data_IF_383551349643
#
_entry.id   IF_383551349643
#
_cell.length_a   1.000
_cell.length_b   1.000
_cell.length_c   1.000
_cell.angle_alpha   90.00
_cell.angle_beta   90.00
_cell.angle_gamma   90.00
#
_symmetry.space_group_name_H-M   'P 1'
#
loop_
_entity.id
_entity.type
_entity.pdbx_description
1 polymer ?
#
# COMPACT_ATOMS: atom_id res chain seq x y z
N UNK A 1 4.97 20.53 -48.55
CA UNK A 1 5.13 19.67 -47.33
C UNK A 1 5.25 20.09 -46.16
N UNK A 2 4.24 20.16 -45.23
CA UNK A 2 4.68 20.96 -43.91
C UNK A 2 5.13 19.87 -43.15
N UNK A 3 5.97 19.74 -42.56
CA UNK A 3 6.13 18.78 -40.99
C UNK A 3 5.27 19.13 -40.16
N UNK A 4 4.79 18.08 -38.97
CA UNK A 4 4.48 18.33 -37.88
C UNK A 4 5.45 18.40 -37.42
N UNK A 5 5.05 19.66 -36.09
CA UNK A 5 5.54 20.04 -35.03
C UNK A 5 5.67 18.80 -34.02
N UNK A 6 7.38 18.31 -34.09
CA UNK A 6 7.40 17.09 -32.96
C UNK A 6 7.67 18.04 -32.06
N UNK A 7 6.46 18.15 -30.88
CA UNK A 7 6.50 17.97 -29.49
C UNK A 7 6.52 16.75 -29.06
N UNK A 8 7.41 15.89 -29.38
CA UNK A 8 7.81 14.84 -28.96
C UNK A 8 8.01 14.64 -27.35
N UNK A 9 7.00 14.32 -26.38
CA UNK A 9 7.51 13.99 -25.19
C UNK A 9 7.94 12.69 -25.22
N UNK A 10 9.43 13.30 -24.42
CA UNK A 10 10.57 11.94 -24.39
C UNK A 10 10.00 10.87 -23.54
N UNK A 11 9.79 9.80 -23.95
CA UNK A 11 8.88 8.99 -23.42
C UNK A 11 10.11 7.78 -23.45
N UNK A 12 11.07 8.02 -22.43
CA UNK A 12 12.46 7.21 -22.34
C UNK A 12 11.92 5.92 -21.61
N UNK A 13 10.84 5.55 -21.07
CA UNK A 13 10.50 4.05 -21.20
C UNK A 13 9.46 3.61 -22.15
N UNK A 14 9.66 4.24 -23.72
CA UNK A 14 9.09 3.67 -24.95
C UNK A 14 10.12 2.27 -25.36
N UNK A 15 11.15 2.60 -24.69
CA UNK A 15 12.43 1.75 -25.24
C UNK A 15 13.35 1.04 -23.87
N UNK A 16 12.49 0.36 -23.28
CA UNK A 16 13.10 0.20 -21.60
C UNK A 16 14.64 -0.63 -21.49
N UNK A 17 15.07 -1.10 -23.22
CA UNK A 17 16.14 -1.33 -23.57
C UNK A 17 17.33 -0.70 -23.17
N UNK A 18 17.08 0.78 -23.57
CA UNK A 18 18.10 1.70 -23.74
C UNK A 18 18.39 1.81 -22.42
N UNK A 19 17.93 1.91 -21.59
CA UNK A 19 18.46 1.91 -19.92
C UNK A 19 19.05 0.74 -19.13
N UNK A 20 20.11 1.36 -18.35
CA UNK A 20 20.34 -0.08 -17.67
C UNK A 20 19.54 0.01 -16.37
N UNK A 21 20.17 -1.02 -15.74
CA UNK A 21 19.20 -0.76 -13.78
C UNK A 21 19.42 0.08 -13.50
N UNK A 22 20.43 0.61 -13.01
CA UNK A 22 20.94 1.95 -12.71
C UNK A 22 19.79 3.06 -12.74
N UNK A 23 20.25 2.93 -14.11
CA UNK A 23 19.79 4.32 -14.86
C UNK A 23 17.88 4.47 -14.41
N UNK A 24 17.67 3.16 -14.86
CA UNK A 24 16.22 3.22 -14.50
C UNK A 24 15.54 3.53 -13.17
N UNK A 25 16.67 3.24 -12.00
CA UNK A 25 16.29 3.30 -10.69
C UNK A 25 16.59 4.76 -10.70
N UNK A 26 17.39 5.50 -11.00
CA UNK A 26 17.00 6.91 -10.79
C UNK A 26 16.23 7.59 -11.17
N UNK A 27 15.62 7.44 -12.66
CA UNK A 27 14.64 7.91 -13.96
C UNK A 27 13.29 7.84 -12.12
N UNK A 28 13.34 6.29 -12.09
CA UNK A 28 11.99 6.25 -11.25
C UNK A 28 12.29 6.80 -9.94
N UNK A 29 12.93 6.86 -9.38
CA UNK A 29 13.43 7.77 -7.85
C UNK A 29 12.99 9.00 -8.11
N UNK A 30 13.64 9.59 -9.13
CA UNK A 30 13.46 11.13 -9.54
C UNK A 30 11.88 11.28 -9.86
N UNK A 31 11.35 11.06 -10.55
CA UNK A 31 9.84 10.88 -10.84
C UNK A 31 8.86 10.73 -9.50
N UNK A 32 9.36 9.31 -8.63
CA UNK A 32 8.69 9.62 -7.73
C UNK A 32 8.61 10.99 -6.86
N UNK A 33 9.92 11.20 -6.63
CA UNK A 33 10.39 12.41 -5.61
C UNK A 33 10.03 13.74 -5.85
N UNK A 34 9.69 13.79 -7.62
CA UNK A 34 9.08 14.99 -8.03
C UNK A 34 7.29 14.79 -7.64
N UNK A 35 7.09 13.80 -7.98
CA UNK A 35 4.93 13.20 -7.83
C UNK A 35 4.72 13.89 -6.24
N UNK A 36 5.79 13.16 -5.43
CA UNK A 36 5.85 13.77 -3.69
C UNK A 36 5.59 14.40 -3.84
N UNK A 37 7.13 15.60 -3.97
CA UNK A 37 6.78 16.95 -3.98
C UNK A 37 5.55 17.97 -4.02
N UNK A 38 5.30 17.04 -5.52
CA UNK A 38 3.88 18.38 -5.96
C UNK A 38 2.63 17.78 -5.39
N UNK A 39 2.54 17.09 -5.34
CA UNK A 39 1.43 16.90 -4.11
C UNK A 39 1.26 17.11 -2.74
N UNK A 40 2.59 17.32 -1.99
CA UNK A 40 2.65 17.93 -0.91
C UNK A 40 2.53 19.29 -0.94
N UNK A 41 3.25 20.13 -1.91
CA UNK A 41 3.18 21.37 -2.13
C UNK A 41 1.28 21.87 -2.76
N UNK A 42 0.32 20.69 -3.45
CA UNK A 42 -0.61 20.96 -3.71
C UNK A 42 -1.83 21.21 -2.35
N UNK A 43 -1.36 20.26 -1.26
CA UNK A 43 -1.91 20.30 -0.14
C UNK A 43 -1.65 21.75 0.36
N UNK A 44 -0.50 21.45 0.40
CA UNK A 44 0.47 23.33 1.35
C UNK A 44 -0.62 24.70 1.06
N UNK A 45 -0.66 24.61 -0.13
CA UNK A 45 -1.47 26.03 -1.15
C UNK A 45 -2.36 25.64 -0.59
N UNK A 46 -3.32 24.64 -0.70
CA UNK A 46 -4.88 24.15 -0.07
C UNK A 46 -4.86 25.06 1.03
N UNK A 47 -3.86 24.63 1.41
CA UNK A 47 -4.09 25.03 3.21
C UNK A 47 -3.46 26.58 3.58
N UNK A 48 -2.80 26.80 2.94
CA UNK A 48 -2.68 28.66 3.01
C UNK A 48 -3.94 28.93 2.47
N UNK A 49 -4.95 28.91 1.08
CA UNK A 49 -5.75 29.34 0.58
C UNK A 49 -6.78 28.98 1.92
N UNK A 50 -7.23 27.89 2.51
CA UNK A 50 -7.99 27.51 3.60
C UNK A 50 -7.97 28.73 4.82
N UNK A 51 -6.66 29.39 4.87
CA UNK A 51 -6.17 30.02 5.89
C UNK A 51 -6.88 31.44 5.86
N UNK A 52 -6.37 31.96 4.41
CA UNK A 52 -6.74 33.41 3.87
C UNK A 52 -8.53 33.68 3.88
N UNK A 53 -9.10 32.24 3.87
CA UNK A 53 -10.36 32.09 3.81
C UNK A 53 -11.10 32.10 5.02
N UNK A 54 -10.24 31.84 5.94
CA UNK A 54 -10.74 31.64 7.14
C UNK A 54 -11.88 30.65 7.69
N UNK A 55 -11.25 29.64 6.69
CA UNK A 55 -11.88 28.14 6.60
C UNK A 55 -10.72 27.25 7.04
N UNK A 56 -10.35 27.17 8.39
CA UNK A 56 -8.61 26.62 8.56
C UNK A 56 -9.28 24.34 8.80
N UNK A 57 -10.25 24.12 9.20
CA UNK A 57 -10.92 23.60 9.21
C UNK A 57 -10.92 22.36 8.37
N UNK A 58 -11.11 23.03 7.25
CA UNK A 58 -10.98 22.33 5.78
C UNK A 58 -9.50 22.06 5.53
N UNK A 59 -8.31 22.42 6.14
CA UNK A 59 -6.89 21.96 5.55
C UNK A 59 -6.87 20.34 5.65
N UNK A 60 -5.60 19.85 4.40
CA UNK A 60 -5.82 18.85 4.17
C UNK A 60 -4.25 18.32 4.77
N UNK A 61 -4.28 17.26 4.76
CA UNK A 61 -2.47 16.36 5.43
C UNK A 61 -1.86 16.55 4.42
N UNK A 62 -0.92 17.49 4.49
CA UNK A 62 0.35 16.91 3.85
C UNK A 62 1.30 15.37 3.59
N UNK A 63 0.73 14.80 4.36
CA UNK A 63 1.20 13.38 4.61
C UNK A 63 0.14 12.17 4.19
N UNK A 64 0.49 11.06 3.53
CA UNK A 64 -0.29 10.13 3.52
C UNK A 64 -0.33 9.27 4.82
N UNK A 65 -1.58 9.57 5.64
CA UNK A 65 -1.12 8.65 7.00
C UNK A 65 -2.25 7.76 7.29
N UNK A 66 -1.66 6.17 8.30
CA UNK A 66 -2.29 5.27 7.75
C UNK A 66 -2.50 5.04 9.76
N UNK A 67 -3.42 5.06 9.48
CA UNK A 67 -3.90 4.90 11.33
C UNK A 67 -3.84 2.99 11.26
N UNK A 68 -2.99 2.39 12.22
CA UNK A 68 -3.61 0.81 11.75
C UNK A 68 -2.94 0.23 13.31
N UNK A 69 -4.04 -1.03 13.47
CA UNK A 69 -3.52 -1.75 15.01
C UNK A 69 -2.64 -2.80 14.18
N UNK A 70 -1.77 -3.45 15.27
CA UNK A 70 -1.10 -4.23 15.06
C UNK A 70 -1.34 -5.74 14.44
N UNK A 71 -2.85 -6.12 15.07
CA UNK A 71 -3.73 -7.28 14.84
C UNK A 71 -4.43 -7.33 13.65
N UNK A 72 -4.41 -5.85 13.16
CA UNK A 72 -5.27 -6.06 12.00
C UNK A 72 -5.00 -5.56 10.85
N UNK A 73 -3.22 -5.53 10.32
CA UNK A 73 -2.27 -4.92 9.63
C UNK A 73 -3.15 -4.70 8.03
N UNK A 74 -3.46 -6.12 7.72
CA UNK A 74 -3.66 -5.84 6.52
C UNK A 74 -5.44 -5.16 6.53
N UNK A 75 -6.22 -5.49 7.00
CA UNK A 75 -7.48 -5.12 6.81
C UNK A 75 -7.67 -3.56 7.17
N UNK A 76 -6.93 -2.95 8.50
CA UNK A 76 -6.45 -1.25 8.54
C UNK A 76 -5.94 -0.84 7.47
N UNK A 77 -4.90 -1.24 6.65
CA UNK A 77 -4.15 -0.52 5.77
C UNK A 77 -4.96 -0.47 4.31
N UNK A 78 -6.04 -1.63 3.90
CA UNK A 78 -6.49 -1.33 3.08
C UNK A 78 -7.46 -0.88 3.29
N UNK A 79 -8.16 -0.85 4.20
CA UNK A 79 -9.83 0.45 4.77
C UNK A 79 -9.18 1.72 4.57
N UNK A 80 -7.81 2.16 5.09
CA UNK A 80 -7.31 3.52 5.26
C UNK A 80 -7.16 4.24 3.73
N UNK A 81 -6.20 2.95 2.36
CA UNK A 81 -5.77 3.29 1.26
C UNK A 81 -7.21 3.81 0.85
N UNK A 82 -8.51 3.39 0.82
CA UNK A 82 -9.67 3.41 0.34
C UNK A 82 -10.03 4.58 0.10
N UNK A 83 -9.86 5.45 1.39
CA UNK A 83 -10.18 6.99 1.23
C UNK A 83 -9.73 7.93 0.61
N UNK A 84 -8.62 7.15 -0.09
CA UNK A 84 -7.40 8.36 -0.36
C UNK A 84 -7.95 8.39 -2.22
N UNK A 85 -7.32 9.90 -2.70
CA UNK A 85 -7.61 9.92 -4.33
C UNK A 85 -5.99 9.40 -4.23
N UNK A 86 -5.91 9.59 -5.74
CA UNK A 86 -4.28 8.83 -6.79
C UNK A 86 -3.25 9.65 -6.29
N UNK A 87 -3.73 11.51 -5.79
CA UNK A 87 -2.75 12.61 -5.63
C UNK A 87 -2.32 12.73 -4.21
N UNK A 88 -2.92 12.08 -3.47
CA UNK A 88 -2.90 11.84 -1.65
C UNK A 88 -1.88 10.68 -1.36
N UNK A 89 -2.26 9.24 -2.41
CA UNK A 89 -1.37 8.59 -2.37
C UNK A 89 0.15 8.51 -2.75
N UNK A 90 0.61 9.78 -3.43
CA UNK A 90 2.17 9.96 -3.44
C UNK A 90 2.59 11.08 -2.56
N UNK A 91 1.99 11.15 -1.64
CA UNK A 91 2.43 12.04 -0.57
C UNK A 91 3.29 11.02 0.44
N UNK A 92 4.28 12.03 1.28
CA UNK A 92 4.88 10.98 1.94
C UNK A 92 4.08 10.04 3.14
N UNK A 93 4.29 9.29 2.96
CA UNK A 93 4.10 8.23 4.33
C UNK A 93 4.15 8.75 5.76
N UNK A 94 3.11 7.94 6.52
CA UNK A 94 3.17 8.36 7.73
C UNK A 94 2.26 7.37 8.79
N UNK A 95 3.05 6.34 9.23
CA UNK A 95 2.24 5.29 9.93
C UNK A 95 2.51 5.26 11.25
N UNK A 96 0.73 5.30 11.83
CA UNK A 96 0.52 5.77 13.13
C UNK A 96 0.24 4.09 13.55
N UNK A 97 0.53 3.42 14.67
CA UNK A 97 0.11 2.26 15.65
C UNK A 97 -0.93 2.88 16.33
N UNK A 98 -1.78 2.19 16.34
CA UNK A 98 -3.08 2.70 17.65
C UNK A 98 -2.63 2.48 19.04
N UNK A 99 -2.48 3.63 19.71
CA UNK A 99 -1.91 3.46 21.37
C UNK A 99 -0.48 3.13 21.49
N UNK A 100 0.38 3.32 20.48
CA UNK A 100 1.83 3.63 20.52
C UNK A 100 2.47 5.19 19.92
N UNK A 101 3.26 5.50 21.18
CA UNK A 101 4.13 6.58 20.72
C UNK A 101 5.27 6.41 20.31
N UNK A 102 4.93 6.59 18.80
CA UNK A 102 6.27 6.73 17.91
C UNK A 102 7.29 7.95 18.38
N UNK A 103 8.03 6.97 18.34
CA UNK A 103 9.42 7.49 18.97
C UNK A 103 10.42 8.31 17.32
N UNK A 104 10.23 7.08 16.48
CA UNK A 104 10.93 7.18 14.87
C UNK A 104 10.06 7.07 14.08
N UNK A 105 10.15 8.15 13.11
CA UNK A 105 9.04 8.16 11.87
C UNK A 105 9.48 6.90 10.93
N UNK A 106 10.72 6.55 10.68
CA UNK A 106 11.24 5.87 10.00
C UNK A 106 11.50 4.25 10.19
N UNK A 107 11.94 4.32 11.68
CA UNK A 107 11.65 2.54 12.20
C UNK A 107 10.20 2.37 12.24
N UNK A 108 9.34 2.96 12.36
CA UNK A 108 8.05 2.89 12.71
C UNK A 108 7.08 1.89 10.70
N UNK A 109 7.92 3.12 9.94
CA UNK A 109 7.51 2.39 8.42
C UNK A 109 7.88 1.14 8.22
N UNK A 110 9.65 1.32 8.21
CA UNK A 110 10.17 0.10 7.64
C UNK A 110 9.56 -0.80 9.17
N UNK A 111 9.44 -1.31 10.29
CA UNK A 111 8.56 -2.13 11.11
C UNK A 111 7.30 -2.36 10.15
N UNK A 112 6.26 -1.51 10.15
CA UNK A 112 4.91 -1.59 9.06
C UNK A 112 4.77 -2.51 7.85
N UNK A 113 5.77 -2.11 7.36
CA UNK A 113 6.12 -2.91 5.93
C UNK A 113 6.65 -4.34 5.97
N UNK A 114 7.17 -4.61 7.33
CA UNK A 114 7.62 -5.80 7.10
C UNK A 114 6.76 -6.97 8.07
N UNK A 115 5.80 -6.42 8.44
CA UNK A 115 4.77 -7.36 9.27
C UNK A 115 3.69 -7.50 8.27
N UNK A 116 3.12 -6.05 7.54
CA UNK A 116 2.53 -6.36 6.56
C UNK A 116 2.66 -7.51 5.42
N UNK A 117 4.02 -7.04 5.27
CA UNK A 117 4.83 -8.43 4.24
C UNK A 117 4.52 -9.69 4.48
N UNK A 118 5.11 -10.28 5.94
CA UNK A 118 4.86 -11.20 6.63
C UNK A 118 3.72 -11.69 6.92
N UNK A 119 2.61 -10.83 6.88
CA UNK A 119 0.91 -11.33 6.90
C UNK A 119 0.67 -11.55 5.53
N UNK A 120 0.68 -10.65 4.31
CA UNK A 120 0.45 -10.65 2.88
C UNK A 120 0.71 -11.98 2.18
N UNK A 121 2.29 -12.65 2.79
CA UNK A 121 2.93 -13.71 1.94
C UNK A 121 2.21 -14.86 2.88
N UNK A 122 1.54 -14.90 4.04
CA UNK A 122 0.81 -15.79 5.07
C UNK A 122 0.18 -17.08 4.11
N UNK A 123 0.19 -17.81 3.75
CA UNK A 123 -1.00 -18.52 2.75
C UNK A 123 -2.69 -18.65 3.58
N UNK A 124 -2.90 -18.59 4.90
CA UNK A 124 -4.02 -17.82 5.08
C UNK A 124 -5.25 -16.65 4.37
N UNK A 125 -4.13 -15.28 3.94
CA UNK A 125 -4.36 -14.34 2.97
C UNK A 125 -5.24 -15.17 1.65
N UNK A 126 -4.61 -16.03 1.17
CA UNK A 126 -4.66 -16.79 -0.45
C UNK A 126 -3.75 -15.65 -1.54
N UNK A 127 -3.02 -14.44 -1.30
CA UNK A 127 -2.48 -13.85 -1.99
C UNK A 127 -1.71 -14.58 -2.66
N UNK A 128 -0.80 -15.64 -2.75
CA UNK A 128 0.64 -16.01 -3.11
C UNK A 128 0.18 -17.47 -2.81
N UNK A 129 0.58 -18.08 -3.91
CA UNK A 129 1.14 -19.70 -3.40
C UNK A 129 2.56 -20.16 -3.89
N UNK A 130 3.04 -20.84 -2.75
CA UNK A 130 4.20 -21.42 -2.97
C UNK A 130 4.69 -22.16 -3.71
N UNK A 131 5.44 -22.42 -4.68
CA UNK A 131 6.26 -23.60 -5.27
C UNK A 131 7.41 -24.36 -4.44
N UNK A 132 6.96 -25.29 -4.10
CA UNK A 132 7.91 -26.66 -3.01
C UNK A 132 9.54 -26.89 -4.08
N UNK A 133 9.37 -26.70 -5.20
CA UNK A 133 10.50 -27.10 -5.96
C UNK A 133 11.20 -25.71 -6.01
N UNK A 134 10.96 -24.52 -6.20
CA UNK A 134 11.46 -23.13 -6.32
C UNK A 134 11.70 -22.70 -5.32
N UNK A 135 11.10 -22.80 -4.47
CA UNK A 135 10.69 -21.79 -2.79
C UNK A 135 10.25 -20.81 -3.51
N UNK A 136 9.64 -20.35 -4.98
CA UNK A 136 8.85 -18.76 -5.46
C UNK A 136 7.80 -18.99 -4.70
N UNK A 137 6.78 -17.85 -5.08
CA UNK A 137 5.81 -17.16 -4.60
C UNK A 137 5.25 -16.60 -5.82
N UNK A 138 3.61 -17.02 -6.13
CA UNK A 138 3.42 -16.49 -7.67
C UNK A 138 1.97 -15.97 -6.66
N UNK A 139 1.39 -15.04 -7.64
CA UNK A 139 -0.38 -14.82 -7.24
C UNK A 139 -0.86 -15.65 -7.18
N UNK A 140 -1.72 -15.95 -6.49
CA UNK A 140 -2.60 -17.35 -6.01
C UNK A 140 -3.88 -16.53 -7.68
N UNK A 141 -4.00 -17.91 -8.67
CA UNK A 141 -5.11 -18.00 -8.79
C UNK A 141 -6.36 -18.22 -8.30
N UNK A 142 -6.39 -18.41 -7.31
CA UNK A 142 -7.94 -18.38 -6.62
C UNK A 142 -8.47 -17.45 -6.21
N UNK A 143 -9.13 -16.99 -6.60
CA UNK A 143 -10.21 -15.64 -6.40
C UNK A 143 -11.02 -16.18 -5.63
N UNK A 144 -10.99 -16.90 -4.61
CA UNK A 144 -11.80 -17.24 -3.13
C UNK A 144 -11.75 -16.58 -1.95
N UNK A 145 -12.17 -15.43 -2.06
CA UNK A 145 -11.86 -14.57 -0.80
C UNK A 145 -13.50 -14.21 -0.37
N UNK A 146 -14.36 -15.01 -1.01
CA UNK A 146 -15.46 -15.38 -0.42
C UNK A 146 -16.29 -16.30 -0.36
N UNK A 147 -16.09 -17.82 -0.88
CA UNK A 147 -16.56 -18.60 -0.72
C UNK A 147 -16.21 -19.82 0.20
N UNK A 148 -16.28 -19.51 1.59
CA UNK A 148 -15.86 -20.59 2.92
C UNK A 148 -16.37 -20.02 4.12
N UNK A 149 -17.45 -19.67 3.66
CA UNK A 149 -18.67 -19.32 5.16
C UNK A 149 -19.44 -20.09 5.09
N UNK A 150 -19.40 -21.54 5.40
CA UNK A 150 -20.48 -22.41 6.35
C UNK A 150 -19.98 -23.95 5.44
N UNK A 151 -19.17 -24.04 5.98
CA UNK A 151 -19.17 -26.17 6.35
C UNK A 151 -18.13 -26.55 7.04
N UNK A 152 -18.10 -26.59 8.29
CA UNK A 152 -17.18 -26.56 9.19
C UNK A 152 -17.39 -26.60 11.03
N UNK A 153 -18.17 -26.65 11.44
CA UNK A 153 -18.53 -26.79 12.76
C UNK A 153 -18.44 -28.36 13.16
N UNK A 154 -17.13 -28.54 13.85
CA UNK A 154 -16.94 -30.09 13.76
C UNK A 154 -15.69 -29.87 14.38
N UNK A 155 -15.78 -29.63 15.72
CA UNK A 155 -15.52 -30.15 16.98
C UNK A 155 -16.50 -30.41 18.39
N UNK A 156 -16.34 -31.57 19.17
CA UNK A 156 -17.36 -31.81 20.20
C UNK A 156 -17.27 -33.10 20.38
N UNK A 157 -16.42 -33.48 21.02
CA UNK A 157 -15.46 -34.36 22.01
C UNK A 157 -16.17 -34.87 23.01
N UNK A 158 -16.17 -35.99 23.78
CA UNK A 158 -16.78 -36.66 25.38
C UNK A 158 -18.60 -36.72 25.12
N UNK A 159 -18.60 -38.00 25.38
CA UNK A 159 -18.51 -39.27 26.65
C UNK A 159 -18.91 -40.38 25.96
N UNK A 160 -18.93 -41.21 25.78
CA UNK A 160 -18.80 -42.02 26.95
C UNK A 160 -19.82 -43.24 27.51
N UNK A 161 -19.73 -45.16 27.57
CA UNK A 161 -20.55 -45.81 27.70
C UNK A 161 -21.46 -45.68 27.01
N UNK A 162 -22.22 -47.45 26.24
CA UNK A 162 -21.52 -48.89 27.14
C UNK A 162 -21.91 -50.19 25.99
N UNK A 163 -20.99 -51.24 26.04
CA UNK A 163 -21.21 -52.72 25.53
C UNK A 163 -22.26 -53.07 26.54
N UNK A 164 -22.85 -54.29 26.02
CA UNK A 164 -22.32 -54.94 25.07
C UNK A 164 -23.04 -55.18 23.66
#
# INVERSE_FOLDING_TARGET
MRYPPVQGSVTLCAYPFILNAQAKTTVLQTDAELQMQMAVSGANLHNVFMLLTMEPLLARNPFLVLHVRRNLLVSDALRELTVYNDVDLKKPLKVIFDGEEAVDAGGVTKEFFLLLFKELMDPIYGMFTQYSESNLLWFSDKNNLLDSNQSGFRSGHSSETALP
#
